data_IF_366387348242
#
_entry.id   IF_366387348242
#
_cell.length_a   1.000
_cell.length_b   1.000
_cell.length_c   1.000
_cell.angle_alpha   90.00
_cell.angle_beta   90.00
_cell.angle_gamma   90.00
#
_symmetry.space_group_name_H-M   'P 1'
#
loop_
_entity.id
_entity.type
_entity.pdbx_description
1 polymer ?
#
# COMPACT_ATOMS: atom_id res chain seq x y z
N UNK A 1 -8.08 -9.45 -3.82
CA UNK A 1 -6.93 -9.55 -2.61
C UNK A 1 -5.67 -8.65 -2.89
N UNK A 2 -5.89 -8.14 -1.56
CA UNK A 2 -4.21 -7.03 -1.81
C UNK A 2 -3.22 -8.50 -1.14
N UNK A 3 -2.11 -8.44 -1.55
CA UNK A 3 -1.01 -8.98 -0.75
C UNK A 3 -0.08 -7.82 -0.95
N UNK A 4 0.71 -7.71 -0.08
CA UNK A 4 1.58 -6.71 0.18
C UNK A 4 2.84 -6.78 -0.94
N UNK A 5 3.03 -8.41 -0.96
CA UNK A 5 3.93 -9.19 -1.67
C UNK A 5 3.35 -8.55 -3.19
N UNK A 6 2.07 -8.83 -3.77
CA UNK A 6 1.76 -8.46 -4.83
C UNK A 6 2.25 -6.72 -5.24
N UNK A 7 1.77 -6.05 -4.24
CA UNK A 7 1.94 -4.56 -4.57
C UNK A 7 3.81 -4.28 -4.51
N UNK A 8 4.36 -5.03 -3.64
CA UNK A 8 6.13 -4.74 -3.91
C UNK A 8 6.30 -5.52 -5.32
N UNK A 9 5.99 -6.13 -5.81
CA UNK A 9 6.84 -7.44 -6.85
C UNK A 9 5.68 -6.15 -8.43
N UNK A 10 4.93 -5.61 -8.13
CA UNK A 10 4.46 -4.79 -9.13
C UNK A 10 5.28 -3.67 -9.28
N UNK A 11 5.31 -2.68 -8.41
CA UNK A 11 6.60 -1.54 -7.95
C UNK A 11 7.85 -1.80 -8.35
N UNK A 12 8.05 -2.56 -7.94
CA UNK A 12 9.74 -3.42 -8.09
C UNK A 12 9.48 -3.91 -9.65
N UNK A 13 8.97 -4.18 -10.21
CA UNK A 13 8.81 -4.64 -11.82
C UNK A 13 8.80 -3.06 -12.72
N UNK A 14 8.01 -2.40 -12.35
CA UNK A 14 8.26 -1.23 -13.04
C UNK A 14 9.34 -0.60 -12.74
N UNK A 15 9.83 -0.21 -11.77
CA UNK A 15 11.41 0.17 -12.22
C UNK A 15 12.05 -0.70 -12.76
N UNK A 16 12.33 -1.58 -12.51
CA UNK A 16 13.48 -2.84 -13.16
C UNK A 16 13.27 -2.54 -15.00
N UNK A 17 12.18 -2.15 -15.36
CA UNK A 17 11.81 -2.21 -16.79
C UNK A 17 11.71 -0.62 -17.28
N UNK A 18 11.81 0.49 -16.38
CA UNK A 18 11.59 1.16 -16.94
C UNK A 18 12.76 2.15 -16.67
N UNK A 19 13.69 1.88 -15.41
CA UNK A 19 15.27 2.33 -14.86
C UNK A 19 16.02 1.35 -14.80
N UNK A 20 16.79 0.49 -15.74
CA UNK A 20 17.46 -0.22 -15.94
C UNK A 20 19.07 -0.16 -15.21
N UNK A 21 19.34 1.20 -15.35
CA UNK A 21 20.19 1.61 -14.36
C UNK A 21 20.50 1.55 -12.64
N UNK A 22 18.77 1.23 -12.18
CA UNK A 22 18.56 0.72 -10.90
C UNK A 22 19.48 -0.43 -10.89
N UNK A 23 19.99 -0.86 -9.79
CA UNK A 23 20.87 -2.34 -9.69
C UNK A 23 20.24 -2.84 -8.85
N UNK A 24 19.79 -2.30 -7.61
CA UNK A 24 19.07 -3.27 -6.62
C UNK A 24 17.63 -2.73 -6.12
N UNK A 25 16.95 -3.96 -6.24
CA UNK A 25 15.19 -3.31 -5.34
C UNK A 25 15.02 -3.98 -4.08
N UNK A 26 14.66 -3.12 -3.21
CA UNK A 26 14.47 -4.29 -1.83
C UNK A 26 13.52 -3.76 -1.14
N UNK A 27 13.22 -4.04 0.28
CA UNK A 27 12.20 -3.31 1.00
C UNK A 27 13.53 -2.66 1.94
N UNK A 28 12.43 -1.61 2.35
CA UNK A 28 13.24 -0.89 3.24
C UNK A 28 13.34 -1.36 4.64
N UNK A 29 14.86 -1.28 5.18
CA UNK A 29 15.21 -2.03 6.68
C UNK A 29 16.23 -1.28 7.29
N UNK A 30 16.23 0.49 7.10
CA UNK A 30 17.51 1.07 7.52
C UNK A 30 19.42 0.41 7.11
N UNK A 31 19.35 -0.54 6.23
CA UNK A 31 19.98 -0.97 5.84
C UNK A 31 21.39 -0.30 5.28
N UNK A 32 21.23 1.23 4.68
CA UNK A 32 22.09 1.82 4.29
C UNK A 32 22.58 2.46 5.34
N UNK A 33 22.10 2.40 6.79
CA UNK A 33 22.98 3.11 8.05
C UNK A 33 23.74 1.66 8.78
N UNK A 34 23.90 0.82 8.05
CA UNK A 34 24.70 -0.56 8.92
C UNK A 34 25.50 -1.10 7.29
N UNK A 35 25.88 0.01 6.78
CA UNK A 35 26.46 -1.35 5.20
C UNK A 35 27.85 -1.67 5.87
N UNK A 36 27.87 -1.89 7.24
CA UNK A 36 29.58 -2.51 7.00
C UNK A 36 29.55 -3.54 7.72
N UNK A 37 28.19 -3.97 8.24
CA UNK A 37 27.28 -5.29 8.97
C UNK A 37 26.53 -5.88 8.12
N UNK A 38 25.90 -5.20 7.25
CA UNK A 38 24.70 -5.89 5.96
C UNK A 38 25.47 -6.35 5.15
N UNK A 39 24.71 -7.17 4.26
CA UNK A 39 25.86 -7.47 2.56
C UNK A 39 25.81 -6.49 2.05
N UNK A 40 26.98 -6.33 1.60
CA UNK A 40 26.83 -4.98 0.36
C UNK A 40 25.84 -5.13 -0.92
N UNK A 41 25.25 -4.56 -1.09
CA UNK A 41 24.44 -4.07 -2.37
C UNK A 41 24.92 -3.02 -3.38
N UNK A 42 24.48 -3.50 -4.47
CA UNK A 42 24.84 -2.45 -5.78
C UNK A 42 24.68 -1.56 -5.49
N UNK A 43 24.96 -0.32 -5.79
CA UNK A 43 23.96 1.24 -6.35
C UNK A 43 24.06 1.62 -7.86
N UNK A 44 22.75 2.33 -8.38
CA UNK A 44 22.43 2.44 -7.18
C UNK A 44 20.89 1.69 -6.96
N UNK A 45 20.45 1.64 -5.79
CA UNK A 45 19.35 1.20 -5.34
C UNK A 45 18.40 1.90 -4.66
N UNK A 46 17.52 1.04 -4.98
CA UNK A 46 16.02 1.54 -4.49
C UNK A 46 15.48 0.71 -3.35
N UNK A 47 14.58 1.57 -2.23
CA UNK A 47 14.03 0.61 -1.20
C UNK A 47 12.77 1.09 -1.41
N UNK A 48 11.81 -0.21 -0.58
CA UNK A 48 10.58 0.07 -1.06
C UNK A 48 9.76 -0.10 0.62
N UNK A 49 9.42 1.21 1.05
CA UNK A 49 8.82 0.75 2.27
C UNK A 49 7.12 0.82 1.92
N UNK A 50 6.13 0.48 3.28
CA UNK A 50 4.75 0.65 3.19
C UNK A 50 4.32 1.32 4.35
N UNK A 51 3.21 1.87 4.48
CA UNK A 51 1.97 2.24 5.70
C UNK A 51 1.09 2.68 5.82
N UNK A 52 0.12 2.39 5.87
CA UNK A 52 -1.09 2.46 5.84
C UNK A 52 -1.30 3.70 6.62
N UNK A 53 -2.03 4.75 6.40
CA UNK A 53 -2.43 6.32 7.01
C UNK A 53 -3.44 6.30 7.38
N UNK A 54 -4.53 5.47 6.67
CA UNK A 54 -6.04 5.56 7.12
C UNK A 54 -6.64 4.10 6.45
N UNK A 55 -7.72 3.84 7.18
CA UNK A 55 -8.13 2.54 7.03
C UNK A 55 -9.73 2.56 6.73
N UNK A 56 -10.67 2.89 5.64
CA UNK A 56 -12.21 2.90 6.04
C UNK A 56 -12.33 1.65 5.95
N UNK A 57 -13.60 0.78 6.09
CA UNK A 57 -14.58 -0.10 5.83
C UNK A 57 -15.28 0.22 4.74
N UNK A 58 -15.05 -0.65 4.04
CA UNK A 58 -16.10 -0.10 2.51
C UNK A 58 -16.96 -1.52 1.96
N UNK A 59 -17.71 -2.15 3.13
CA UNK A 59 -18.40 -3.14 3.40
C UNK A 59 -17.79 -4.09 4.27
N UNK A 60 -18.41 -5.30 4.17
CA UNK A 60 -18.47 -6.23 5.21
C UNK A 60 -17.24 -7.03 4.51
N UNK A 61 -15.94 -6.95 5.25
CA UNK A 61 -14.71 -7.81 5.02
C UNK A 61 -14.00 -7.17 4.25
N UNK A 62 -14.46 -5.90 3.73
CA UNK A 62 -13.33 -4.86 2.62
C UNK A 62 -13.20 -3.66 3.45
N UNK A 63 -11.88 -3.25 3.12
CA UNK A 63 -11.35 -2.03 3.56
C UNK A 63 -11.16 -1.11 2.18
N UNK A 64 -11.00 -0.19 2.21
CA UNK A 64 -9.85 0.90 1.46
C UNK A 64 -8.68 1.23 2.18
N UNK A 65 -7.70 1.35 1.85
CA UNK A 65 -6.70 1.82 2.28
C UNK A 65 -6.31 3.06 1.55
N UNK A 66 -5.68 4.36 2.52
CA UNK A 66 -4.56 5.08 2.23
C UNK A 66 -3.43 4.87 2.39
N UNK A 67 -2.87 4.65 1.57
CA UNK A 67 -1.17 3.81 1.82
C UNK A 67 -0.18 5.13 0.91
N UNK A 68 0.67 5.42 2.12
CA UNK A 68 1.94 6.04 2.11
C UNK A 68 2.88 4.49 1.01
N UNK A 69 3.53 4.82 0.27
CA UNK A 69 4.74 4.21 -0.28
C UNK A 69 5.57 5.36 -0.19
N UNK A 70 6.89 5.06 0.15
CA UNK A 70 8.12 5.57 0.06
C UNK A 70 9.28 4.54 -0.56
N UNK A 71 9.77 5.33 -1.26
CA UNK A 71 10.25 5.01 -2.67
C UNK A 71 12.23 5.86 -1.62
N UNK A 72 13.28 4.62 -0.83
CA UNK A 72 14.18 5.24 -1.19
C UNK A 72 14.95 4.94 -1.78
N UNK A 73 15.78 6.31 -2.44
CA UNK A 73 16.70 5.91 -3.47
C UNK A 73 18.17 6.28 -2.92
N UNK A 74 18.90 5.22 -2.57
CA UNK A 74 20.08 5.11 -2.57
C UNK A 74 21.29 5.64 -3.52
N UNK A 75 22.59 6.52 -3.55
CA UNK A 75 23.35 6.57 -4.42
C UNK A 75 24.70 6.91 -4.22
N UNK A 76 25.44 5.97 -4.56
CA UNK A 76 26.75 6.57 -3.83
C UNK A 76 27.48 7.68 -5.26
N UNK A 77 27.91 8.40 -4.41
CA UNK A 77 28.70 9.76 -5.71
C UNK A 77 30.04 9.79 -5.22
N UNK A 78 30.48 9.54 -5.93
CA UNK A 78 32.44 9.76 -5.24
C UNK A 78 33.02 10.78 -6.18
N UNK A 79 32.17 12.23 -7.07
CA UNK A 79 32.52 12.93 -7.46
C UNK A 79 32.01 14.55 -6.79
N UNK A 80 32.66 15.13 -6.99
CA UNK A 80 31.85 16.59 -6.27
C UNK A 80 30.95 17.60 -6.81
N UNK A 81 30.03 17.71 -5.94
CA UNK A 81 28.95 18.39 -6.61
C UNK A 81 29.25 19.90 -6.65
N UNK A 82 30.26 20.45 -5.68
CA UNK A 82 30.01 21.90 -5.87
C UNK A 82 30.39 22.57 -7.45
N UNK A 83 29.77 23.84 -8.23
CA UNK A 83 29.47 24.49 -9.08
C UNK A 83 31.01 24.68 -10.01
N UNK A 84 31.28 24.29 -11.00
CA UNK A 84 32.32 24.05 -11.66
C UNK A 84 33.38 22.83 -11.62
N UNK A 85 32.94 22.06 -10.95
CA UNK A 85 33.83 20.75 -10.70
C UNK A 85 33.75 20.15 -11.73
N UNK A 86 35.40 19.80 -12.30
CA UNK A 86 35.30 18.61 -13.39
C UNK A 86 34.13 17.35 -13.46
N UNK A 87 33.72 16.60 -12.76
CA UNK A 87 32.72 15.49 -12.49
C UNK A 87 31.44 15.81 -12.04
N UNK A 88 31.44 17.10 -12.10
CA UNK A 88 29.74 17.53 -11.52
C UNK A 88 28.68 16.76 -12.01
N UNK A 89 28.24 16.99 -13.48
CA UNK A 89 27.71 16.40 -14.46
C UNK A 89 27.12 14.93 -13.69
N UNK A 90 28.35 13.68 -13.67
CA UNK A 90 27.51 12.46 -13.32
C UNK A 90 27.63 12.78 -11.50
N UNK A 91 28.34 13.65 -10.93
CA UNK A 91 27.81 13.97 -9.28
C UNK A 91 26.46 13.96 -8.76
N UNK A 92 25.61 15.26 -10.31
CA UNK A 92 24.58 15.34 -9.61
C UNK A 92 23.43 14.44 -10.87
N UNK A 93 24.02 12.77 -11.01
CA UNK A 93 23.30 12.07 -11.79
C UNK A 93 22.26 11.42 -10.76
N UNK A 94 22.46 11.32 -9.52
CA UNK A 94 21.49 10.83 -8.80
C UNK A 94 19.93 11.76 -8.77
N UNK A 95 20.15 13.19 -9.29
CA UNK A 95 18.91 14.28 -9.10
C UNK A 95 18.21 13.77 -10.23
N UNK A 96 18.68 13.48 -11.32
CA UNK A 96 18.03 12.79 -12.64
C UNK A 96 16.82 11.14 -12.54
N UNK A 97 18.13 10.26 -11.74
CA UNK A 97 17.10 9.47 -11.18
C UNK A 97 15.89 9.33 -9.97
N UNK A 98 15.52 10.70 -9.15
CA UNK A 98 14.68 11.57 -8.99
C UNK A 98 13.20 11.91 -9.32
N UNK A 99 13.96 12.58 -10.58
CA UNK A 99 13.22 12.82 -11.31
C UNK A 99 12.20 11.87 -12.07
N UNK A 100 13.15 10.62 -13.03
CA UNK A 100 11.97 9.74 -13.26
C UNK A 100 11.46 8.61 -12.32
N UNK A 101 12.18 8.62 -10.95
CA UNK A 101 11.31 8.00 -10.32
C UNK A 101 9.98 8.51 -9.72
N UNK A 102 10.27 9.92 -9.89
CA UNK A 102 8.86 10.73 -9.50
C UNK A 102 8.09 10.55 -11.28
N UNK A 103 8.57 10.79 -12.08
CA UNK A 103 7.51 10.76 -13.47
C UNK A 103 7.08 9.38 -13.63
N UNK A 104 8.00 8.08 -12.98
CA UNK A 104 7.05 6.56 -13.22
C UNK A 104 6.00 6.62 -12.71
N UNK A 105 5.56 7.30 -11.09
CA UNK A 105 4.75 7.00 -10.36
C UNK A 105 3.72 8.18 -10.32
N UNK A 106 3.87 9.35 -10.46
CA UNK A 106 3.20 10.55 -9.81
C UNK A 106 1.80 10.06 -11.39
N UNK A 107 0.65 10.61 -11.15
CA UNK A 107 -0.10 10.66 -11.79
C UNK A 107 -0.48 9.09 -12.40
N UNK A 108 -0.07 7.75 -12.12
CA UNK A 108 -0.05 6.47 -12.53
C UNK A 108 -0.83 5.82 -11.63
N UNK A 109 -2.09 4.79 -12.16
CA UNK A 109 -2.25 3.76 -11.72
C UNK A 109 -1.06 2.31 -11.85
N UNK A 110 -1.59 1.15 -10.90
CA UNK A 110 -1.33 -0.09 -11.08
C UNK A 110 -2.72 -0.82 -11.04
N UNK A 111 -1.94 -2.21 -10.80
CA UNK A 111 -3.32 -2.90 -11.03
C UNK A 111 -3.71 -3.31 -9.55
N UNK A 112 -3.13 -3.17 -8.53
CA UNK A 112 -2.83 -3.28 -6.93
C UNK A 112 -3.36 -1.66 -6.38
N UNK A 113 -3.08 -0.61 -6.63
CA UNK A 113 -3.05 0.59 -6.42
C UNK A 113 -3.98 1.54 -7.44
N UNK A 114 -4.27 2.72 -6.97
CA UNK A 114 -5.18 3.52 -7.34
C UNK A 114 -3.70 4.09 -8.36
N UNK A 115 -4.71 5.89 -8.50
CA UNK A 115 -3.14 6.83 -9.10
C UNK A 115 -2.21 7.41 -8.10
N UNK A 116 -1.10 7.03 -8.04
CA UNK A 116 -0.30 7.61 -7.26
C UNK A 116 -0.35 8.86 -7.25
N UNK A 117 0.25 10.15 -6.01
CA UNK A 117 0.26 10.95 -5.87
C UNK A 117 1.33 11.29 -4.93
N UNK A 118 2.49 12.09 -5.63
CA UNK A 118 3.86 12.25 -5.02
C UNK A 118 3.38 13.48 -3.50
N UNK A 119 3.87 13.15 -2.04
CA UNK A 119 3.17 14.08 -1.22
C UNK A 119 4.47 14.66 -0.69
N UNK A 120 5.71 13.93 -0.74
CA UNK A 120 6.92 14.77 0.02
C UNK A 120 8.44 13.90 -1.22
N UNK A 121 9.33 14.64 -0.70
CA UNK A 121 10.61 14.42 -1.46
C UNK A 121 11.82 14.95 -0.15
N UNK A 122 12.25 14.45 0.58
CA UNK A 122 13.03 14.51 1.64
C UNK A 122 14.81 13.66 1.36
N UNK A 123 15.67 14.53 2.19
CA UNK A 123 16.95 13.90 2.08
C UNK A 123 17.03 13.12 3.02
N UNK A 124 17.63 12.15 3.50
CA UNK A 124 17.86 11.47 4.58
C UNK A 124 19.19 11.00 4.99
N UNK A 125 19.20 10.83 6.23
CA UNK A 125 20.94 10.22 6.77
C UNK A 125 21.29 8.77 6.17
N UNK A 126 22.48 8.63 5.09
CA UNK A 126 22.93 7.77 4.74
C UNK A 126 23.95 6.99 5.60
N UNK A 127 24.54 7.26 6.94
CA UNK A 127 25.56 6.37 7.59
C UNK A 127 26.72 7.00 7.11
N UNK A 128 26.88 7.38 5.49
CA UNK A 128 28.04 7.48 4.84
C UNK A 128 28.19 8.27 4.19
N UNK A 129 28.93 7.69 2.99
CA UNK A 129 29.39 8.54 1.45
C UNK A 129 28.33 8.17 0.55
N UNK A 130 27.08 8.60 0.86
CA UNK A 130 26.14 8.19 -0.19
C UNK A 130 25.20 8.81 0.14
N UNK A 131 24.20 9.21 -0.98
CA UNK A 131 23.57 10.30 -1.28
C UNK A 131 22.00 9.24 -0.92
N UNK A 132 21.13 9.39 0.26
CA UNK A 132 20.01 9.47 0.14
C UNK A 132 18.75 9.96 -0.13
N UNK A 133 17.52 9.52 -0.52
CA UNK A 133 16.59 10.35 -0.56
C UNK A 133 15.43 9.23 -0.94
N UNK A 134 14.13 10.08 0.09
CA UNK A 134 13.31 9.56 0.21
C UNK A 134 12.14 10.14 -0.90
N UNK A 135 11.40 9.56 -1.83
CA UNK A 135 9.72 9.88 -2.68
C UNK A 135 9.07 9.38 -1.29
N UNK A 136 7.80 10.10 -1.33
CA UNK A 136 6.88 9.36 -0.22
C UNK A 136 5.92 9.71 -1.42
N UNK A 137 5.04 8.93 -1.49
CA UNK A 137 3.48 9.04 -2.71
C UNK A 137 2.56 8.19 -1.84
N UNK A 138 1.27 8.77 -1.77
CA UNK A 138 -0.04 8.10 -1.04
C UNK A 138 -0.68 7.93 -2.66
N UNK A 139 -1.86 6.60 -2.05
CA UNK A 139 -2.37 6.07 -3.39
C UNK A 139 -3.77 5.53 -2.25
N UNK A 140 -4.78 4.82 -2.85
CA UNK A 140 -5.66 4.35 -2.35
C UNK A 140 -5.53 2.66 -2.94
N UNK A 141 -5.61 1.71 -2.25
CA UNK A 141 -4.76 0.32 -2.20
C UNK A 141 -6.55 -0.34 -1.55
N UNK A 142 -7.37 -1.16 -2.24
CA UNK A 142 -8.45 -2.12 -1.84
C UNK A 142 -8.05 -3.10 -1.26
N UNK A 143 -8.34 -3.47 -0.11
CA UNK A 143 -8.11 -5.03 0.60
C UNK A 143 -9.28 -5.68 0.47
N UNK A 144 -9.35 -7.14 0.11
CA UNK A 144 -10.57 -8.24 0.11
C UNK A 144 -9.90 -9.33 0.79
N UNK A 145 -8.60 -9.06 1.60
CA UNK A 145 -7.84 -10.63 2.10
C UNK A 145 -8.51 -11.11 3.06
N UNK A 146 -9.81 -10.06 4.02
CA UNK A 146 -10.40 -10.84 5.10
C UNK A 146 -11.83 -11.35 4.56
N UNK A 147 -12.05 -11.23 3.12
CA UNK A 147 -13.11 -11.67 2.53
C UNK A 147 -13.10 -12.83 2.01
N UNK A 148 -11.98 -13.09 1.08
CA UNK A 148 -11.32 -14.07 0.64
C UNK A 148 -10.59 -14.94 1.53
N UNK A 149 -10.20 -14.64 2.62
CA UNK A 149 -9.96 -15.75 3.42
C UNK A 149 -10.87 -16.51 4.84
N UNK A 150 -11.96 -15.51 4.60
CA UNK A 150 -13.23 -16.69 5.17
C UNK A 150 -13.93 -16.89 4.09
N UNK A 151 -13.89 -18.09 4.36
CA UNK A 151 -15.12 -18.99 3.64
C UNK A 151 -16.59 -18.66 4.24
N UNK A 152 -17.12 -18.17 3.51
CA UNK A 152 -18.28 -18.09 3.39
C UNK A 152 -19.13 -19.65 3.65
N UNK A 153 -18.99 -20.04 5.30
CA UNK A 153 -19.71 -20.87 4.97
C UNK A 153 -21.45 -20.51 4.84
N UNK A 154 -21.58 -21.29 3.90
CA UNK A 154 -23.25 -21.25 3.23
C UNK A 154 -24.18 -21.76 4.41
N UNK A 155 -24.66 -21.10 5.04
CA UNK A 155 -26.05 -21.39 6.17
C UNK A 155 -26.96 -22.08 5.74
N UNK A 156 -26.78 -23.70 5.88
CA UNK A 156 -27.62 -24.79 4.97
C UNK A 156 -29.19 -23.70 5.41
N UNK A 157 -30.08 -23.89 4.06
CA UNK A 157 -31.42 -23.03 3.70
C UNK A 157 -32.16 -23.99 5.20
N UNK A 158 -32.08 -23.11 6.60
CA UNK A 158 -32.84 -23.62 7.52
C UNK A 158 -34.45 -23.25 6.54
N UNK A 159 -35.20 -24.42 6.58
CA UNK A 159 -36.71 -24.17 6.23
C UNK A 159 -36.65 -23.61 7.73
N UNK A 160 -37.70 -22.66 7.71
CA UNK A 160 -38.19 -21.75 8.89
C UNK A 160 -39.43 -22.44 9.34
N UNK A 161 -39.97 -23.85 9.29
CA UNK A 161 -40.96 -24.10 9.87
C UNK A 161 -41.67 -23.24 10.56
N UNK A 162 -42.46 -22.46 10.53
CA UNK A 162 -43.11 -21.47 11.05
C UNK A 162 -44.66 -22.45 11.42
N UNK A 163 -44.51 -23.48 11.86
CA UNK A 163 -45.89 -23.81 12.79
C UNK A 163 -46.21 -22.81 14.22
N UNK A 164 -46.85 -21.72 13.38
CA UNK A 164 -47.49 -21.28 14.17
C UNK A 164 -49.10 -21.43 14.36
N UNK A 165 -49.06 -22.42 14.78
CA UNK A 165 -50.99 -22.58 14.82
C UNK A 165 -51.34 -21.16 15.83
N UNK A 166 -52.47 -20.45 15.77
CA UNK A 166 -52.85 -19.64 16.10
C UNK A 166 -53.97 -20.47 17.19
N UNK A 167 -54.24 -19.82 18.67
CA UNK A 167 -54.75 -20.54 18.86
C UNK A 167 -56.32 -20.11 18.49
N UNK A 168 -57.37 -21.77 18.58
CA UNK A 168 -58.48 -20.78 17.97
C UNK A 168 -59.27 -19.77 18.91
N UNK A 169 -59.61 -18.91 18.30
CA UNK A 169 -60.54 -17.42 18.86
C UNK A 169 -61.56 -18.17 19.50
N UNK A 170 -61.07 -17.50 21.55
CA UNK A 170 -62.17 -17.87 21.85
C UNK A 170 -63.80 -17.41 22.10
N UNK A 171 -64.90 -18.40 21.54
CA UNK A 171 -65.52 -17.35 21.19
C UNK A 171 -66.12 -16.98 22.50
N UNK A 172 -66.65 -14.95 22.20
CA UNK A 172 -67.22 -14.23 22.96
C UNK A 172 -67.99 -14.63 23.02
N UNK A 173 -68.81 -15.16 24.58
CA UNK A 173 -70.18 -14.76 24.91
C UNK A 173 -70.91 -13.63 24.76
N UNK A 174 -71.65 -13.28 24.30
CA UNK A 174 -72.35 -12.20 24.85
C UNK A 174 -73.61 -11.85 25.76
N UNK A 175 -72.98 -10.90 26.78
CA UNK A 175 -73.66 -10.51 27.84
C UNK A 175 -75.33 -10.55 27.72
N UNK A 176 -75.61 -11.47 27.94
CA UNK A 176 -77.42 -11.14 27.87
C UNK A 176 -77.83 -10.02 28.89
N UNK A 177 -78.39 -8.94 28.46
CA UNK A 177 -78.69 -7.80 29.58
C UNK A 177 -80.58 -8.51 29.63
N UNK A 178 -81.05 -8.43 30.68
CA UNK A 178 -82.33 -8.65 31.02
C UNK A 178 -82.68 -7.07 31.63
N UNK A 179 -83.77 -6.57 30.68
CA UNK A 179 -84.17 -5.49 30.85
C UNK A 179 -85.70 -5.47 32.00
N UNK A 180 -85.73 -4.84 33.14
CA UNK A 180 -86.88 -4.77 33.35
C UNK A 180 -87.10 -3.66 33.57
#
# INVERSE_FOLDING_TARGET
MIYWSELYKEIAEKITANLPDIRWIDLWHEQVNYLMEELPFPTPAVFIDFSTREAKDNGLLVQELLVQTDLHLFYETFSDTYDGSYNQAGALDFLNRLTELHALFHGKHGKHYSEMRRTDISREESGGAGNLYRISFECVVSDYAAKELFNEVQMPDREVESEKELPPAAAQSAPMYDVK
#
